data_IF_588031905479
#
_entry.id   IF_588031905479
#
_cell.length_a   1.000
_cell.length_b   1.000
_cell.length_c   1.000
_cell.angle_alpha   90.00
_cell.angle_beta   90.00
_cell.angle_gamma   90.00
#
_symmetry.space_group_name_H-M   'P 1'
#
loop_
_entity.id
_entity.type
_entity.pdbx_description
1 polymer ?
#
# COMPACT_ATOMS: atom_id res chain seq x y z
N UNK A 1 -42.16 6.85 55.17
CA UNK A 1 -40.63 6.65 54.65
C UNK A 1 -40.46 5.22 54.01
N UNK A 2 -39.68 5.41 52.73
CA UNK A 2 -39.77 4.48 51.49
C UNK A 2 -38.48 3.30 51.26
N UNK A 3 -38.48 2.73 52.14
CA UNK A 3 -37.33 1.43 51.43
C UNK A 3 -37.13 1.69 50.82
N UNK A 4 -36.43 2.20 50.10
CA UNK A 4 -35.82 1.90 48.79
C UNK A 4 -34.83 0.34 48.87
N UNK A 5 -35.77 -0.50 48.20
CA UNK A 5 -35.65 -1.76 47.62
C UNK A 5 -34.22 -2.33 46.83
N UNK A 6 -33.29 -1.63 47.94
CA UNK A 6 -31.68 -1.52 47.05
C UNK A 6 -31.38 -3.22 45.74
N UNK A 7 -32.24 -4.78 46.49
CA UNK A 7 -31.85 -5.27 45.83
C UNK A 7 -32.52 -5.28 44.87
N UNK A 8 -33.66 -4.83 44.61
CA UNK A 8 -34.58 -4.90 43.05
C UNK A 8 -33.90 -3.96 42.46
N UNK A 9 -33.07 -2.68 42.96
CA UNK A 9 -32.85 -1.88 42.13
C UNK A 9 -31.34 -2.49 40.82
N UNK A 10 -30.59 -3.37 42.03
CA UNK A 10 -29.84 -3.99 41.29
C UNK A 10 -29.97 -5.24 40.51
N UNK A 11 -30.81 -5.67 40.53
CA UNK A 11 -31.44 -6.56 39.65
C UNK A 11 -31.62 -5.62 37.81
N UNK A 12 -32.27 -4.36 38.30
CA UNK A 12 -33.00 -4.07 37.02
C UNK A 12 -31.73 -3.29 36.38
N UNK A 13 -30.71 -3.26 37.15
CA UNK A 13 -29.44 -2.07 36.45
C UNK A 13 -28.71 -3.42 35.83
N UNK A 14 -28.70 -4.97 36.43
CA UNK A 14 -28.11 -5.79 35.78
C UNK A 14 -28.74 -6.38 34.88
N UNK A 15 -30.16 -6.44 34.57
CA UNK A 15 -30.62 -6.72 33.41
C UNK A 15 -30.70 -5.48 32.20
N UNK A 16 -30.39 -4.32 32.43
CA UNK A 16 -30.26 -3.49 31.47
C UNK A 16 -29.07 -3.50 30.98
N UNK A 17 -27.64 -3.83 32.00
CA UNK A 17 -26.51 -3.79 31.67
C UNK A 17 -26.33 -5.31 30.37
N UNK A 18 -26.83 -6.35 31.13
CA UNK A 18 -26.82 -7.18 30.14
C UNK A 18 -27.79 -7.43 28.60
N UNK A 19 -28.53 -6.83 28.24
CA UNK A 19 -29.41 -7.07 27.45
C UNK A 19 -28.43 -5.21 26.34
N UNK A 20 -27.73 -4.79 26.91
CA UNK A 20 -27.83 -3.53 26.30
C UNK A 20 -26.10 -4.14 25.95
N UNK A 21 -24.84 -5.09 26.69
CA UNK A 21 -24.11 -5.61 26.03
C UNK A 21 -24.09 -6.97 24.77
N UNK A 22 -25.52 -6.98 25.24
CA UNK A 22 -26.12 -8.20 23.57
C UNK A 22 -26.29 -7.86 22.94
N UNK A 23 -26.80 -6.59 22.89
CA UNK A 23 -27.28 -5.47 21.73
C UNK A 23 -26.27 -5.07 20.86
N UNK A 24 -25.05 -4.31 21.35
CA UNK A 24 -24.13 -3.84 20.86
C UNK A 24 -22.76 -5.25 20.23
N UNK A 25 -22.85 -6.45 21.01
CA UNK A 25 -22.02 -7.59 20.94
C UNK A 25 -22.76 -8.27 19.03
N UNK A 26 -24.30 -7.83 19.08
CA UNK A 26 -24.57 -8.37 18.00
C UNK A 26 -24.51 -7.54 16.51
N UNK A 27 -24.52 -5.94 16.85
CA UNK A 27 -24.28 -4.86 16.11
C UNK A 27 -23.06 -4.57 15.34
N UNK A 28 -22.02 -5.54 15.83
CA UNK A 28 -20.44 -5.70 15.21
C UNK A 28 -20.61 -6.96 14.10
N UNK A 29 -21.25 -7.72 14.25
CA UNK A 29 -21.16 -9.24 13.30
C UNK A 29 -22.23 -8.85 12.04
N UNK A 30 -22.60 -7.94 11.88
CA UNK A 30 -23.70 -7.19 10.50
C UNK A 30 -23.29 -6.43 9.65
N UNK A 31 -21.40 -6.41 9.38
CA UNK A 31 -20.97 -5.68 8.29
C UNK A 31 -21.25 -7.29 7.40
N UNK A 32 -22.23 -7.24 6.52
CA UNK A 32 -22.45 -8.52 5.75
C UNK A 32 -21.30 -7.76 4.61
N UNK A 33 -20.36 -8.40 4.35
CA UNK A 33 -19.24 -8.28 3.84
C UNK A 33 -20.24 -7.97 2.35
N UNK A 34 -20.09 -7.23 1.37
CA UNK A 34 -20.51 -7.06 -0.21
C UNK A 34 -19.61 -7.81 -0.98
N UNK A 35 -19.96 -8.89 -1.65
CA UNK A 35 -19.45 -10.02 -2.41
C UNK A 35 -18.81 -8.82 -3.65
N UNK A 36 -19.88 -8.04 -4.21
CA UNK A 36 -19.64 -6.57 -5.30
C UNK A 36 -18.52 -6.36 -5.05
N UNK A 37 -17.80 -5.83 -4.11
CA UNK A 37 -16.21 -5.30 -3.24
C UNK A 37 -15.39 -6.32 -4.06
N UNK A 38 -15.93 -7.54 -3.46
CA UNK A 38 -14.29 -8.48 -3.91
C UNK A 38 -14.61 -8.70 -5.31
N UNK A 39 -15.67 -9.02 -5.96
CA UNK A 39 -15.86 -8.59 -7.95
C UNK A 39 -14.63 -7.40 -7.95
N UNK A 40 -15.20 -5.97 -8.05
CA UNK A 40 -14.70 -5.09 -8.22
C UNK A 40 -12.88 -5.20 -8.29
N UNK A 41 -12.71 -5.20 -7.70
CA UNK A 41 -11.29 -5.82 -6.95
C UNK A 41 -10.46 -7.04 -7.42
N UNK A 42 -11.14 -8.00 -7.35
CA UNK A 42 -10.38 -9.31 -8.12
C UNK A 42 -11.06 -10.00 -9.41
N UNK A 43 -11.53 -8.98 -10.42
CA UNK A 43 -12.26 -9.54 -11.28
C UNK A 43 -11.57 -8.92 -12.67
N UNK A 44 -10.63 -9.98 -12.84
CA UNK A 44 -9.64 -9.67 -14.53
C UNK A 44 -10.22 -9.53 -15.92
N UNK A 45 -11.97 -9.68 -15.45
CA UNK A 45 -12.81 -9.63 -17.02
C UNK A 45 -13.49 -8.35 -17.19
N UNK A 46 -13.41 -7.64 -15.94
CA UNK A 46 -13.83 -6.09 -15.87
C UNK A 46 -12.87 -5.24 -15.80
N UNK A 47 -13.33 -4.60 -17.10
CA UNK A 47 -12.54 -3.14 -17.35
C UNK A 47 -12.40 -2.47 -16.34
N UNK A 48 -12.86 -2.42 -15.75
CA UNK A 48 -13.01 -1.12 -14.15
C UNK A 48 -12.46 -1.54 -13.14
N UNK A 49 -11.77 -3.48 -13.13
CA UNK A 49 -11.55 -3.88 -11.93
C UNK A 49 -10.07 -2.91 -11.75
N UNK A 50 -9.77 -2.79 -10.17
CA UNK A 50 -8.79 -2.93 -10.28
C UNK A 50 -7.26 -3.33 -10.73
N UNK A 51 -7.56 -4.33 -11.07
CA UNK A 51 -6.88 -5.51 -11.55
C UNK A 51 -6.19 -4.89 -12.76
N UNK A 52 -7.98 -4.77 -13.80
CA UNK A 52 -7.50 -4.52 -15.02
C UNK A 52 -6.47 -2.71 -15.36
N UNK A 53 -7.38 -1.82 -14.32
CA UNK A 53 -6.71 -0.32 -14.51
C UNK A 53 -5.19 -0.71 -13.89
N UNK A 54 -4.87 -1.39 -13.06
CA UNK A 54 -3.24 -1.28 -12.60
C UNK A 54 -2.55 -2.09 -13.31
N UNK A 55 -2.79 -2.81 -14.45
CA UNK A 55 -2.21 -4.25 -15.17
C UNK A 55 -0.91 -3.40 -15.40
N UNK A 56 -0.07 -4.33 -15.25
CA UNK A 56 1.35 -4.41 -15.52
C UNK A 56 1.94 -3.54 -15.00
N UNK A 57 1.42 -2.08 -13.94
CA UNK A 57 2.17 -1.33 -13.58
C UNK A 57 2.82 -1.90 -12.67
N UNK A 58 4.80 -1.76 -12.94
CA UNK A 58 5.97 -2.04 -12.36
C UNK A 58 7.47 -1.20 -12.56
N UNK A 59 8.23 -1.91 -11.22
CA UNK A 59 9.34 -0.90 -11.85
C UNK A 59 10.52 -2.30 -13.11
N UNK A 60 10.75 -0.95 -13.54
CA UNK A 60 11.61 -1.52 -14.61
C UNK A 60 13.22 -1.38 -14.01
N UNK A 61 13.34 -0.51 -13.17
CA UNK A 61 14.80 -0.28 -12.15
C UNK A 61 13.96 0.69 -10.81
N UNK A 62 14.45 -0.17 -9.50
CA UNK A 62 15.33 -1.05 -9.83
C UNK A 62 14.31 -2.09 -9.84
N UNK A 63 14.58 -3.18 -10.07
CA UNK A 63 13.78 -4.38 -10.83
C UNK A 63 12.16 -4.43 -10.06
N UNK A 64 11.14 -5.24 -10.40
CA UNK A 64 9.93 -5.45 -10.26
C UNK A 64 10.03 -6.88 -8.76
N UNK A 65 9.34 -6.91 -7.75
CA UNK A 65 9.45 -7.87 -7.12
C UNK A 65 9.28 -8.73 -8.10
N UNK A 66 8.36 -9.38 -9.09
CA UNK A 66 7.92 -10.70 -9.44
C UNK A 66 8.95 -10.84 -10.99
N UNK A 67 9.84 -9.75 -10.85
CA UNK A 67 11.26 -10.20 -11.97
C UNK A 67 12.28 -11.53 -11.46
N UNK A 68 12.01 -12.35 -11.95
CA UNK A 68 12.30 -14.05 -11.55
C UNK A 68 14.15 -13.79 -11.73
N UNK A 69 14.55 -12.83 -13.37
CA UNK A 69 15.60 -12.52 -14.20
C UNK A 69 16.55 -12.15 -13.29
N UNK A 70 16.74 -11.50 -12.23
CA UNK A 70 17.06 -10.60 -10.92
C UNK A 70 16.94 -11.12 -9.99
N UNK A 71 18.19 -12.12 -9.66
CA UNK A 71 17.98 -12.88 -8.18
C UNK A 71 18.64 -12.17 -6.89
N UNK A 72 19.60 -11.32 -7.59
CA UNK A 72 20.80 -10.18 -6.39
C UNK A 72 19.89 -8.79 -6.30
N UNK A 73 19.82 -8.34 -5.01
CA UNK A 73 19.58 -7.39 -4.73
C UNK A 73 20.60 -6.13 -5.39
N UNK A 74 19.70 -5.07 -5.84
CA UNK A 74 20.74 -3.98 -6.47
C UNK A 74 21.42 -3.18 -5.70
N UNK A 75 22.39 -3.25 -5.55
CA UNK A 75 23.37 -2.66 -4.84
C UNK A 75 23.12 -0.95 -5.45
N UNK A 76 23.59 0.05 -4.39
CA UNK A 76 22.86 1.61 -4.84
C UNK A 76 23.80 2.21 -3.11
N UNK A 77 24.47 2.75 -3.71
CA UNK A 77 25.70 4.08 -3.43
C UNK A 77 24.99 4.91 -1.96
N UNK A 78 24.97 4.90 -1.07
CA UNK A 78 24.33 5.81 -0.56
C UNK A 78 24.77 7.37 -0.95
N UNK A 79 24.03 8.13 -0.74
CA UNK A 79 24.22 10.05 -1.12
C UNK A 79 24.75 10.13 -2.49
N UNK A 80 23.56 9.37 -3.05
CA UNK A 80 24.00 9.59 -5.22
C UNK A 80 22.20 9.76 -5.45
N UNK A 81 22.42 9.85 -6.71
CA UNK A 81 20.92 9.91 -7.48
C UNK A 81 21.33 8.85 -8.92
N UNK A 82 20.43 8.57 -8.50
CA UNK A 82 19.75 7.10 -9.27
C UNK A 82 18.45 7.30 -10.20
N UNK A 83 18.75 6.58 -11.20
CA UNK A 83 17.36 6.42 -12.50
C UNK A 83 16.28 5.55 -11.93
N UNK A 84 15.12 5.35 -11.76
CA UNK A 84 14.44 4.67 -11.49
C UNK A 84 13.40 5.07 -12.33
N UNK A 85 12.93 3.84 -12.99
CA UNK A 85 12.32 3.36 -13.96
C UNK A 85 10.74 2.51 -14.13
N UNK A 86 10.12 2.80 -14.36
CA UNK A 86 9.34 2.41 -14.21
C UNK A 86 8.21 2.23 -15.36
N UNK A 87 7.13 0.98 -15.92
CA UNK A 87 6.41 0.88 -17.20
C UNK A 87 5.21 0.24 -16.46
N UNK A 88 4.32 -0.18 -17.70
CA UNK A 88 2.68 -0.27 -17.27
C UNK A 88 2.60 -1.02 -18.67
N UNK A 89 1.67 -1.85 -18.67
CA UNK A 89 1.13 -2.81 -19.84
C UNK A 89 0.37 -1.91 -20.85
N UNK A 90 -0.09 -2.44 -21.79
CA UNK A 90 -0.51 -1.70 -23.03
C UNK A 90 -2.20 -1.83 -22.44
N UNK A 91 -2.56 -2.48 -22.03
CA UNK A 91 -4.13 -2.50 -21.21
C UNK A 91 -4.18 -1.48 -20.16
N UNK A 92 -3.01 -0.98 -19.56
CA UNK A 92 -3.17 -0.76 -18.14
C UNK A 92 -3.81 1.21 -18.06
N UNK A 93 -4.41 1.36 -17.40
CA UNK A 93 -4.62 2.91 -17.36
C UNK A 93 -4.12 3.65 -16.70
N UNK A 94 -2.89 3.68 -16.19
CA UNK A 94 -1.98 4.25 -15.19
C UNK A 94 -1.53 5.25 -16.00
N UNK A 95 -1.38 6.30 -15.82
CA UNK A 95 -0.82 7.56 -16.34
C UNK A 95 0.53 8.12 -16.22
N UNK A 96 0.72 8.45 -15.13
CA UNK A 96 1.95 8.89 -14.31
C UNK A 96 2.15 8.06 -12.99
N UNK A 97 2.97 8.51 -13.00
CA UNK A 97 3.82 8.14 -11.66
C UNK A 97 4.52 8.99 -10.56
N UNK A 98 3.28 8.95 -9.71
CA UNK A 98 2.76 10.36 -8.72
C UNK A 98 4.47 10.58 -7.74
N UNK A 99 4.25 9.11 -7.36
CA UNK A 99 5.05 8.96 -5.96
C UNK A 99 6.23 7.85 -6.11
N UNK A 100 7.50 7.83 -5.32
CA UNK A 100 8.23 6.89 -5.00
C UNK A 100 9.00 6.84 -3.84
N UNK A 101 8.72 5.89 -2.64
CA UNK A 101 8.72 5.69 -1.53
C UNK A 101 10.13 4.50 -1.36
N UNK A 102 10.64 4.85 -0.41
CA UNK A 102 11.36 3.88 0.07
C UNK A 102 11.30 3.68 1.80
N UNK A 103 10.82 2.16 1.74
CA UNK A 103 10.45 0.86 2.64
C UNK A 103 11.73 0.26 3.10
N UNK A 104 11.78 0.19 4.50
CA UNK A 104 12.21 -1.02 5.06
C UNK A 104 11.55 -2.32 4.56
N UNK A 105 12.70 -3.65 4.37
CA UNK A 105 11.71 -4.77 4.42
C UNK A 105 10.95 -5.06 6.05
N UNK A 106 9.53 -4.68 5.52
CA UNK A 106 8.37 -4.68 6.39
C UNK A 106 7.45 -3.43 6.12
N UNK A 107 6.59 -3.01 7.10
CA UNK A 107 5.71 -1.61 7.29
C UNK A 107 7.00 -0.83 7.63
N UNK A 108 7.32 0.32 7.41
CA UNK A 108 8.02 1.53 7.60
C UNK A 108 8.70 2.10 6.56
N UNK A 109 7.95 3.68 6.58
CA UNK A 109 8.44 4.78 5.32
C UNK A 109 9.74 4.86 5.65
N UNK A 110 10.84 5.23 5.09
CA UNK A 110 12.04 5.92 5.32
C UNK A 110 12.02 7.05 4.84
N UNK A 111 11.65 7.36 3.60
CA UNK A 111 11.76 8.25 2.89
C UNK A 111 10.90 8.48 1.52
N UNK A 112 10.57 9.54 0.61
CA UNK A 112 9.95 9.59 -0.26
C UNK A 112 10.87 9.95 -1.10
N UNK A 113 11.38 9.29 -2.01
CA UNK A 113 12.32 9.68 -2.89
C UNK A 113 11.97 10.45 -4.10
N UNK A 114 10.87 10.07 -4.50
CA UNK A 114 10.52 10.61 -5.61
C UNK A 114 8.98 11.45 -5.59
N UNK A 115 8.22 12.76 -5.65
CA UNK A 115 6.89 13.02 -5.47
C UNK A 115 6.42 14.31 -6.76
N UNK A 116 7.17 13.96 -7.74
CA UNK A 116 7.35 15.25 -8.72
C UNK A 116 6.13 14.77 -10.03
N UNK A 117 5.99 13.59 -10.11
CA UNK A 117 5.06 13.44 -11.33
C UNK A 117 6.01 13.22 -12.41
N UNK A 118 5.65 12.37 -12.96
CA UNK A 118 6.21 11.55 -14.40
C UNK A 118 4.82 10.94 -15.36
N UNK A 119 5.00 11.23 -16.41
CA UNK A 119 4.16 10.86 -17.17
C UNK A 119 4.62 9.41 -17.67
N UNK A 120 3.86 8.26 -17.82
CA UNK A 120 3.95 7.18 -18.67
C UNK A 120 4.40 6.80 -20.11
N UNK A 121 4.31 8.28 -20.49
CA UNK A 121 4.25 8.09 -22.05
C UNK A 121 5.41 7.68 -22.58
N UNK A 122 5.83 6.81 -23.85
CA UNK A 122 4.34 5.77 -23.93
C UNK A 122 4.24 4.58 -23.69
N UNK A 123 4.53 4.61 -22.23
CA UNK A 123 4.22 3.22 -21.45
C UNK A 123 4.92 2.96 -20.76
N UNK A 124 6.01 4.08 -20.29
CA UNK A 124 7.27 3.58 -19.31
C UNK A 124 7.75 5.33 -19.14
N UNK A 125 8.44 5.54 -17.62
CA UNK A 125 8.79 6.38 -17.02
C UNK A 125 9.85 6.47 -16.58
N UNK A 126 11.01 7.18 -16.21
CA UNK A 126 12.19 7.42 -15.73
C UNK A 126 12.19 8.90 -14.84
N UNK A 127 12.94 8.56 -14.05
CA UNK A 127 13.11 10.21 -12.77
C UNK A 127 14.48 9.36 -12.36
N UNK A 128 15.37 10.68 -12.03
CA UNK A 128 16.64 10.72 -10.98
C UNK A 128 16.37 11.17 -9.99
N UNK A 129 16.98 10.04 -9.25
CA UNK A 129 16.03 10.25 -7.34
C UNK A 129 17.34 9.94 -6.66
N UNK A 130 17.22 11.07 -5.76
CA UNK A 130 18.52 10.41 -4.28
C UNK A 130 17.66 10.12 -3.26
N UNK A 131 19.17 8.81 -3.25
CA UNK A 131 18.69 7.74 -2.17
C UNK A 131 19.88 8.47 -1.41
N UNK A 132 19.47 8.55 -0.05
CA UNK A 132 19.88 9.15 0.82
C UNK A 132 19.27 8.65 2.38
N UNK A 133 20.53 7.47 3.39
CA UNK A 133 20.05 6.71 4.36
C UNK A 133 20.97 7.70 5.22
N UNK A 134 19.82 8.07 6.98
CA UNK A 134 21.03 8.61 7.52
C UNK A 134 22.18 8.01 8.14
N UNK A 135 23.27 9.02 8.63
CA UNK A 135 24.17 8.56 9.25
C UNK A 135 23.92 7.72 10.35
N UNK A 136 23.28 7.91 10.50
CA UNK A 136 22.88 7.31 12.34
C UNK A 136 22.52 5.26 11.46
N UNK A 137 21.93 5.50 10.60
CA UNK A 137 21.74 3.74 10.53
C UNK A 137 23.07 3.05 9.91
N UNK A 138 23.19 1.66 10.08
CA UNK A 138 24.52 1.27 9.82
C UNK A 138 24.26 0.52 8.37
N UNK A 139 25.26 0.59 7.87
CA UNK A 139 24.89 -0.11 6.15
C UNK A 139 25.74 -0.80 6.34
N UNK A 140 25.84 -1.66 5.49
CA UNK A 140 24.47 -1.87 4.68
C UNK A 140 23.20 -2.27 4.75
N UNK A 141 22.43 -1.72 4.41
CA UNK A 141 20.94 -2.15 5.02
C UNK A 141 19.90 -2.70 3.39
N UNK A 142 19.16 -3.51 3.47
CA UNK A 142 18.15 -3.93 2.95
C UNK A 142 16.92 -3.15 2.44
N UNK A 143 16.33 -2.35 1.73
CA UNK A 143 15.35 -1.80 1.57
C UNK A 143 14.27 -1.97 0.56
N UNK A 144 13.37 -1.72 0.05
CA UNK A 144 12.02 -1.70 -0.60
C UNK A 144 11.29 -0.69 -1.21
N UNK A 145 11.42 -0.57 -2.92
CA UNK A 145 10.66 0.78 -3.07
C UNK A 145 8.83 0.15 -3.36
N UNK A 146 8.42 1.59 -3.28
CA UNK A 146 7.01 1.56 -3.56
C UNK A 146 6.72 2.32 -4.65
N UNK A 147 6.01 2.23 -5.80
CA UNK A 147 6.01 3.27 -6.78
C UNK A 147 4.26 3.59 -6.18
N UNK A 148 3.67 4.77 -6.55
CA UNK A 148 2.31 4.89 -6.71
C UNK A 148 1.99 5.58 -8.51
N UNK A 149 1.31 4.91 -9.02
CA UNK A 149 0.66 5.36 -10.17
C UNK A 149 -0.49 6.01 -9.95
N UNK A 150 -0.88 7.05 -10.65
CA UNK A 150 -2.32 7.86 -10.73
C UNK A 150 -3.03 7.18 -12.17
N UNK A 151 -3.96 6.64 -12.41
CA UNK A 151 -4.56 6.33 -13.62
C UNK A 151 -6.37 7.37 -13.78
N UNK A 152 -6.53 7.55 -14.77
CA UNK A 152 -7.43 8.45 -15.23
C UNK A 152 -8.61 8.63 -15.02
N UNK A 153 -8.88 7.34 -14.37
CA UNK A 153 -10.66 7.38 -14.02
C UNK A 153 -10.76 6.74 -12.89
N UNK A 154 -9.61 6.93 -11.90
CA UNK A 154 -10.05 6.79 -10.51
C UNK A 154 -8.80 6.15 -8.90
N UNK A 155 -8.43 4.70 -9.26
CA UNK A 155 -7.48 4.00 -7.93
C UNK A 155 -6.17 4.18 -8.51
N UNK A 156 -5.19 4.82 -6.66
CA UNK A 156 -3.61 4.28 -7.24
C UNK A 156 -3.43 3.23 -7.31
N UNK A 157 -2.62 2.68 -8.39
CA UNK A 157 -1.82 1.89 -8.19
C UNK A 157 -0.68 1.71 -7.37
N UNK A 158 -0.31 0.52 -6.88
CA UNK A 158 1.02 0.70 -6.29
C UNK A 158 1.91 -0.34 -7.10
N UNK A 159 2.84 -0.18 -6.95
CA UNK A 159 3.83 -1.69 -7.42
C UNK A 159 4.91 -1.58 -6.45
N UNK A 160 6.01 -2.60 -6.07
CA UNK A 160 7.09 -2.72 -5.45
C UNK A 160 8.06 -3.73 -6.09
N UNK A 161 9.64 -2.92 -5.68
CA UNK A 161 10.62 -3.40 -6.82
C UNK A 161 11.17 -4.66 -5.50
N UNK A 162 11.95 -5.37 -6.61
CA UNK A 162 12.97 -6.13 -5.28
C UNK A 162 13.55 -5.50 -4.48
N UNK A 163 14.21 -6.50 -3.67
CA UNK A 163 15.07 -5.75 -2.50
C UNK A 163 16.20 -4.97 -2.61
N UNK A 164 16.51 -4.10 -2.72
CA UNK A 164 17.89 -3.03 -2.89
C UNK A 164 18.47 -3.21 -1.60
N UNK A 165 19.99 -2.80 -1.97
CA UNK A 165 21.01 -2.64 -0.58
C UNK A 165 21.41 -1.20 -0.78
N UNK A 166 21.37 -0.77 0.05
CA UNK A 166 22.02 0.54 0.52
C UNK A 166 23.45 0.67 0.95
N UNK A 167 24.54 0.68 0.29
CA UNK A 167 25.86 0.80 0.68
C UNK A 167 26.74 2.22 0.67
N UNK A 168 27.53 2.00 1.17
CA UNK A 168 28.38 3.12 1.70
C UNK A 168 28.82 3.89 0.78
#
# INVERSE_FOLDING_TARGET
MMLSNKRSIFAILYILTTLIYASYGTAISDITYNNRLNIRDNNDTDPYSLESLCKGFRFLYPYAQDDTTHNTPVQIKNDTNVTVMWAKDQSSNVTTCIDCEMLKSGPGLIQIVWTKGVDMTPGYAASSVHFFVSPLVQLPITLVLRAIGQTAFGPRCSCYSQEITITE
#
